data_IF_473830065397
#
_entry.id   IF_473830065397
#
_cell.length_a   1.000
_cell.length_b   1.000
_cell.length_c   1.000
_cell.angle_alpha   90.00
_cell.angle_beta   90.00
_cell.angle_gamma   90.00
#
_symmetry.space_group_name_H-M   'P 1'
#
loop_
_entity.id
_entity.type
_entity.pdbx_description
1 polymer ?
#
# COMPACT_ATOMS: atom_id res chain seq x y z
N UNK A 1 34.21 -8.87 -1.98
CA UNK A 1 33.12 -9.78 -2.58
C UNK A 1 31.75 -10.50 -1.48
N UNK A 2 30.18 -10.82 -1.56
CA UNK A 2 29.82 -11.00 -0.58
C UNK A 2 30.23 -12.74 -0.54
N UNK A 3 30.70 -13.34 0.64
CA UNK A 3 30.64 -14.71 0.68
C UNK A 3 29.25 -15.52 0.91
N UNK A 4 28.77 -15.80 -0.28
CA UNK A 4 27.25 -16.52 -0.31
C UNK A 4 27.28 -17.81 0.21
N UNK A 5 28.43 -18.76 0.46
CA UNK A 5 28.24 -20.00 0.98
C UNK A 5 28.01 -19.93 2.15
N UNK A 6 28.00 -19.04 2.72
CA UNK A 6 27.63 -19.03 4.07
C UNK A 6 25.83 -19.03 4.19
N UNK A 7 25.15 -18.82 3.25
CA UNK A 7 23.38 -18.59 2.90
C UNK A 7 23.08 -19.73 2.60
N UNK A 8 24.13 -20.48 1.85
CA UNK A 8 23.44 -21.29 0.95
C UNK A 8 22.47 -22.73 1.51
N UNK A 9 21.35 -22.86 1.51
CA UNK A 9 20.62 -23.95 2.21
C UNK A 9 19.92 -23.31 3.35
N UNK A 10 20.07 -22.37 3.89
CA UNK A 10 19.53 -21.54 5.09
C UNK A 10 17.93 -21.32 4.45
N UNK A 11 17.65 -21.37 5.82
CA UNK A 11 15.82 -21.09 5.50
C UNK A 11 15.47 -20.26 5.81
N UNK A 12 14.59 -19.11 5.33
CA UNK A 12 14.67 -17.47 5.94
C UNK A 12 12.62 -17.73 6.25
N UNK A 13 12.47 -16.64 7.32
CA UNK A 13 10.88 -16.50 7.53
C UNK A 13 10.76 -14.89 7.38
N UNK A 14 9.55 -14.62 6.44
CA UNK A 14 9.39 -13.02 5.87
C UNK A 14 8.39 -12.40 6.84
N UNK A 15 8.06 -11.81 7.71
CA UNK A 15 7.03 -10.97 8.22
C UNK A 15 6.99 -9.45 7.90
N UNK A 16 6.01 -8.86 7.25
CA UNK A 16 5.76 -7.76 6.95
C UNK A 16 4.46 -7.35 7.34
N UNK A 17 4.77 -5.99 8.18
CA UNK A 17 3.38 -5.44 8.89
C UNK A 17 3.80 -4.33 8.09
N UNK A 18 2.41 -3.61 7.93
CA UNK A 18 2.23 -2.55 7.39
C UNK A 18 1.50 -2.49 6.14
N UNK A 19 1.98 -1.39 5.34
CA UNK A 19 1.66 -0.92 3.91
C UNK A 19 1.88 -1.88 2.68
N UNK A 20 1.77 -1.48 1.68
CA UNK A 20 1.94 -2.03 0.10
C UNK A 20 3.12 -1.98 -0.41
N UNK A 21 3.92 -0.83 0.31
CA UNK A 21 5.23 -0.36 -0.25
C UNK A 21 6.32 -1.20 0.92
N UNK A 22 5.71 -1.59 1.91
CA UNK A 22 6.69 -2.90 3.16
C UNK A 22 6.42 -4.12 2.40
N UNK A 23 5.73 -4.25 1.73
CA UNK A 23 5.55 -5.42 1.43
C UNK A 23 6.14 -5.75 0.33
N UNK A 24 5.90 -4.74 -1.05
CA UNK A 24 7.12 -5.09 -1.83
C UNK A 24 8.68 -4.80 -1.69
N UNK A 25 8.83 -4.08 -0.80
CA UNK A 25 10.11 -4.15 -0.19
C UNK A 25 10.76 -5.72 0.48
N UNK A 26 9.77 -5.88 1.26
CA UNK A 26 10.02 -7.84 1.52
C UNK A 26 10.12 -8.59 1.07
N UNK A 27 9.11 -8.47 -0.46
CA UNK A 27 9.61 -9.29 -1.60
C UNK A 27 10.63 -9.37 -2.07
N UNK A 28 11.14 -8.13 -2.11
CA UNK A 28 12.71 -7.72 -2.67
C UNK A 28 13.68 -8.51 -2.19
N UNK A 29 13.47 -8.31 -0.81
CA UNK A 29 14.87 -8.90 0.39
C UNK A 29 14.45 -10.46 0.21
N UNK A 30 13.49 -10.94 -0.08
CA UNK A 30 13.06 -12.58 0.18
C UNK A 30 13.90 -13.25 -1.26
N UNK A 31 13.34 -12.49 -2.62
CA UNK A 31 14.31 -12.69 -4.02
C UNK A 31 15.51 -12.87 -4.04
N UNK A 32 16.32 -11.15 -3.26
CA UNK A 32 17.57 -11.43 -3.29
C UNK A 32 18.33 -11.92 -2.54
N UNK A 33 17.33 -12.68 -0.92
CA UNK A 33 18.21 -14.07 -0.23
C UNK A 33 18.38 -14.92 -1.09
N UNK A 34 17.05 -15.52 -1.86
CA UNK A 34 16.85 -16.99 -2.36
C UNK A 34 17.89 -16.59 -3.55
N UNK A 35 18.23 -15.69 -4.27
CA UNK A 35 19.19 -15.15 -5.29
C UNK A 35 21.09 -15.75 -4.66
N UNK A 36 21.14 -16.26 -3.64
CA UNK A 36 22.22 -16.30 -2.30
C UNK A 36 22.29 -17.97 -1.99
N UNK A 37 21.01 -18.07 -2.78
CA UNK A 37 20.65 -19.51 -2.08
C UNK A 37 19.81 -20.18 -0.63
N UNK A 38 19.06 -19.14 -0.15
CA UNK A 38 18.24 -18.96 0.96
C UNK A 38 17.31 -19.68 0.63
N UNK A 39 16.28 -19.97 1.21
CA UNK A 39 15.16 -20.94 0.78
C UNK A 39 14.28 -20.37 1.89
N UNK A 40 12.55 -20.08 1.81
CA UNK A 40 11.58 -19.84 2.37
C UNK A 40 10.91 -20.97 2.87
N UNK A 41 11.41 -20.97 4.92
CA UNK A 41 11.03 -21.82 5.85
C UNK A 41 9.84 -22.15 5.53
N UNK A 42 9.35 -23.12 5.20
CA UNK A 42 7.84 -24.15 5.63
C UNK A 42 7.14 -23.95 6.91
N UNK A 43 5.49 -23.74 6.80
CA UNK A 43 5.00 -23.43 7.76
C UNK A 43 5.50 -24.33 9.32
N UNK A 44 5.57 -23.63 10.18
CA UNK A 44 6.09 -24.78 11.62
C UNK A 44 7.33 -25.21 11.12
N UNK A 45 8.08 -24.83 10.32
CA UNK A 45 9.70 -25.11 10.20
C UNK A 45 10.65 -24.07 10.38
N UNK A 46 11.65 -24.48 11.52
CA UNK A 46 12.27 -23.43 12.30
C UNK A 46 13.48 -22.95 11.05
N UNK A 47 13.51 -21.50 11.51
CA UNK A 47 14.26 -20.94 10.62
C UNK A 47 15.64 -20.35 10.66
N UNK A 48 16.40 -20.15 10.18
CA UNK A 48 17.85 -19.43 10.33
C UNK A 48 17.99 -18.10 10.30
N UNK A 49 17.31 -17.20 9.44
CA UNK A 49 17.09 -16.50 9.05
C UNK A 49 15.78 -16.03 9.48
N UNK A 50 15.23 -14.74 10.51
CA UNK A 50 13.86 -14.32 10.45
C UNK A 50 14.34 -12.48 10.11
N UNK A 51 13.72 -11.75 8.98
CA UNK A 51 13.73 -10.62 8.31
C UNK A 51 12.20 -10.15 8.79
N UNK A 52 12.22 -9.25 9.73
CA UNK A 52 10.72 -8.50 10.04
C UNK A 52 11.00 -7.24 9.64
N UNK A 53 9.97 -6.50 8.37
CA UNK A 53 9.43 -5.06 8.20
C UNK A 53 8.34 -4.46 8.79
N UNK A 54 8.66 -3.13 9.01
CA UNK A 54 7.75 -2.75 10.30
C UNK A 54 6.86 -1.65 10.03
N UNK A 55 5.53 -1.22 10.59
CA UNK A 55 4.68 -0.06 10.36
C UNK A 55 5.20 0.44 11.82
N UNK A 56 4.88 2.12 11.54
CA UNK A 56 5.24 3.26 12.73
C UNK A 56 3.78 4.26 12.35
N UNK A 57 2.61 3.98 11.80
CA UNK A 57 1.86 4.40 11.46
C UNK A 57 0.47 5.10 12.77
N UNK A 58 0.96 3.93 13.33
CA UNK A 58 0.14 4.00 14.66
C UNK A 58 0.77 3.83 15.96
N UNK A 59 0.17 3.85 17.13
CA UNK A 59 1.00 3.81 18.34
C UNK A 59 0.27 2.14 18.41
N UNK A 60 -0.66 1.79 17.96
CA UNK A 60 -1.46 0.13 17.97
C UNK A 60 -0.34 -0.48 16.57
N UNK A 61 0.47 -0.11 15.62
CA UNK A 61 1.33 -0.48 14.52
C UNK A 61 2.49 -0.97 15.49
N UNK A 62 2.97 -0.08 16.23
CA UNK A 62 4.18 0.14 16.98
C UNK A 62 4.32 -1.20 18.16
N UNK A 63 3.01 -1.41 18.92
CA UNK A 63 2.85 -2.82 19.40
C UNK A 63 2.32 -3.78 18.69
N UNK A 64 1.69 -3.85 17.86
CA UNK A 64 2.11 -4.96 16.95
C UNK A 64 3.11 -5.76 16.49
N UNK A 65 4.58 -4.37 15.76
CA UNK A 65 5.66 -4.74 15.91
C UNK A 65 6.35 -5.26 16.65
N UNK A 66 6.30 -4.74 17.84
CA UNK A 66 7.05 -5.49 19.44
C UNK A 66 6.39 -6.64 19.43
N UNK A 67 5.43 -7.26 19.31
CA UNK A 67 4.44 -8.45 19.63
C UNK A 67 4.98 -9.37 18.18
N UNK A 68 5.15 -9.20 17.35
CA UNK A 68 5.92 -9.77 16.26
C UNK A 68 7.38 -9.91 16.05
N UNK A 69 7.82 -9.05 16.69
CA UNK A 69 9.50 -9.11 16.52
C UNK A 69 9.33 -10.33 17.86
N UNK A 70 9.00 -9.82 19.22
CA UNK A 70 8.75 -11.25 20.29
C UNK A 70 8.39 -12.67 19.89
N UNK A 71 7.32 -13.00 19.72
CA UNK A 71 6.93 -13.83 18.50
C UNK A 71 7.61 -14.73 17.62
N UNK A 72 8.42 -13.98 17.05
CA UNK A 72 9.07 -15.07 15.74
C UNK A 72 10.55 -15.24 16.68
N UNK A 73 11.20 -14.22 17.09
CA UNK A 73 12.49 -14.60 18.26
C UNK A 73 12.09 -15.93 19.20
N UNK A 74 10.66 -16.32 19.44
CA UNK A 74 10.51 -17.51 20.27
C UNK A 74 10.30 -18.53 19.79
N UNK A 75 9.60 -18.18 18.41
CA UNK A 75 9.46 -19.34 17.67
C UNK A 75 10.68 -19.94 17.04
N UNK A 76 12.23 -18.99 16.75
CA UNK A 76 13.04 -19.37 16.26
C UNK A 76 14.42 -18.71 17.22
N UNK A 77 14.76 -19.99 18.34
CA UNK A 77 15.60 -18.73 19.47
C UNK A 77 17.01 -19.10 18.69
N UNK A 78 17.33 -19.70 17.88
CA UNK A 78 18.53 -19.58 17.22
C UNK A 78 18.63 -18.58 15.58
N UNK A 79 17.23 -18.33 15.38
CA UNK A 79 17.85 -17.42 14.25
C UNK A 79 18.54 -16.52 13.97
N UNK A 80 19.18 -15.82 13.26
CA UNK A 80 19.42 -14.80 13.35
C UNK A 80 18.30 -13.77 12.77
N UNK A 81 18.05 -12.67 13.25
CA UNK A 81 16.92 -11.81 13.26
C UNK A 81 17.22 -10.49 12.56
N UNK A 82 16.76 -9.97 11.45
CA UNK A 82 16.59 -9.06 11.34
C UNK A 82 15.79 -8.18 11.21
N UNK A 83 15.34 -6.86 12.14
CA UNK A 83 14.37 -5.94 11.95
C UNK A 83 14.62 -4.57 10.72
N UNK A 84 13.91 -4.02 10.19
CA UNK A 84 13.74 -3.38 9.39
C UNK A 84 12.35 -2.54 9.28
N UNK A 85 11.83 -1.45 8.17
CA UNK A 85 11.01 -0.51 8.30
C UNK A 85 11.02 0.83 9.53
N UNK A 86 9.56 1.23 9.12
CA UNK A 86 9.68 2.68 9.79
C UNK A 86 9.83 2.54 10.69
N UNK A 87 9.25 1.64 11.94
CA UNK A 87 9.14 1.49 13.48
C UNK A 87 11.15 1.34 13.98
N UNK A 88 11.50 0.28 12.84
CA UNK A 88 13.10 0.62 13.20
C UNK A 88 13.91 1.98 13.14
N UNK A 89 13.03 2.39 11.90
CA UNK A 89 14.13 3.78 11.85
C UNK A 89 13.88 4.81 13.01
N UNK A 90 12.96 4.89 12.93
CA UNK A 90 12.03 6.14 13.83
C UNK A 90 12.66 5.76 15.55
N UNK A 91 12.58 4.17 16.27
CA UNK A 91 12.90 3.70 17.08
C UNK A 91 13.51 2.52 17.48
N UNK A 92 15.16 3.07 16.65
CA UNK A 92 16.36 2.33 16.76
C UNK A 92 16.86 1.22 17.63
N UNK A 93 17.07 2.64 18.49
CA UNK A 93 17.85 1.84 19.44
C UNK A 93 16.47 1.01 20.66
N UNK A 94 15.54 1.47 20.94
CA UNK A 94 14.02 0.53 21.33
C UNK A 94 14.55 -0.85 20.95
N UNK A 95 14.22 -1.00 19.19
CA UNK A 95 14.33 -2.23 18.43
C UNK A 95 15.64 -3.19 19.09
N UNK A 96 16.49 -2.43 18.99
CA UNK A 96 17.93 -2.97 18.93
C UNK A 96 18.22 -3.61 20.54
N UNK A 97 17.25 -2.94 21.46
CA UNK A 97 17.52 -3.55 22.64
C UNK A 97 16.00 -4.80 23.10
N UNK A 98 15.59 -4.79 22.00
CA UNK A 98 14.97 -6.58 22.01
C UNK A 98 16.21 -7.21 22.25
N UNK A 99 15.57 -8.52 23.16
CA UNK A 99 16.46 -9.61 23.46
C UNK A 99 15.93 -10.62 21.94
N UNK A 100 17.10 -11.36 21.71
CA UNK A 100 17.20 -11.99 20.25
C UNK A 100 17.40 -11.47 18.65
N UNK A 101 16.69 -9.97 18.95
CA UNK A 101 17.23 -9.22 17.73
C UNK A 101 18.51 -9.09 17.63
N UNK A 102 19.61 -9.72 16.09
CA UNK A 102 20.85 -9.60 15.84
C UNK A 102 21.27 -8.40 14.80
N UNK A 103 20.60 -7.59 13.93
CA UNK A 103 20.73 -6.80 13.15
C UNK A 103 19.20 -5.67 13.27
N UNK A 104 19.67 -4.43 13.35
CA UNK A 104 18.31 -3.41 12.61
C UNK A 104 19.00 -2.75 11.77
N UNK A 105 18.35 -2.34 10.70
CA UNK A 105 18.12 -1.13 9.76
C UNK A 105 17.42 -0.26 9.47
N UNK A 106 18.10 0.60 9.12
CA UNK A 106 16.93 2.11 8.95
C UNK A 106 16.89 1.81 7.20
N UNK A 107 15.81 3.00 7.09
CA UNK A 107 15.45 3.19 5.78
C UNK A 107 16.49 3.72 4.76
N UNK A 108 17.78 3.89 5.05
CA UNK A 108 18.95 4.24 4.46
C UNK A 108 19.36 2.86 3.99
N UNK A 109 19.77 2.23 4.88
CA UNK A 109 20.54 1.40 5.12
C UNK A 109 19.75 -0.28 4.75
N UNK A 110 18.60 -0.15 4.61
CA UNK A 110 18.12 -1.54 4.09
C UNK A 110 18.16 -1.73 2.58
N UNK A 111 18.53 -1.08 1.80
CA UNK A 111 18.80 -0.78 0.26
C UNK A 111 19.71 -1.93 0.36
N UNK A 112 20.72 -1.92 0.99
CA UNK A 112 22.37 -2.94 1.16
C UNK A 112 22.27 -4.24 2.51
N UNK A 113 20.62 -4.38 2.59
CA UNK A 113 19.99 -5.30 3.68
C UNK A 113 21.28 -6.47 3.46
N UNK A 114 21.87 -7.15 1.97
CA UNK A 114 22.36 -8.11 1.94
C UNK A 114 24.21 -8.29 2.37
N UNK A 115 24.48 -6.59 2.01
CA UNK A 115 25.74 -6.41 2.60
C UNK A 115 25.93 -6.18 3.79
N UNK A 116 24.86 -5.84 4.85
CA UNK A 116 25.16 -5.51 6.50
C UNK A 116 24.49 -7.00 7.00
N UNK A 117 23.54 -7.42 6.36
CA UNK A 117 23.76 -9.11 6.98
C UNK A 117 24.67 -10.06 6.94
N UNK A 118 25.37 -10.41 5.77
CA UNK A 118 26.80 -11.09 5.72
C UNK A 118 27.82 -10.24 6.30
N UNK A 119 28.00 -8.98 6.70
CA UNK A 119 29.11 -8.47 7.80
C UNK A 119 28.41 -8.72 9.52
N UNK A 120 27.35 -8.32 9.43
CA UNK A 120 26.99 -8.46 10.72
C UNK A 120 26.67 -10.74 11.16
N UNK A 121 26.55 -11.49 10.30
CA UNK A 121 26.17 -12.76 10.11
C UNK A 121 27.39 -13.51 11.20
N UNK A 122 27.07 -13.88 12.72
CA UNK A 122 28.06 -14.70 13.19
C UNK A 122 28.51 -13.43 14.29
N UNK A 123 27.96 -12.10 14.33
CA UNK A 123 28.99 -11.53 14.95
C UNK A 123 27.87 -10.71 16.35
N UNK A 124 28.48 -10.31 17.12
CA UNK A 124 27.44 -9.60 18.40
C UNK A 124 26.26 -8.80 17.82
N UNK A 125 25.39 -8.24 17.95
CA UNK A 125 24.07 -7.50 17.96
C UNK A 125 24.55 -6.54 17.93
N UNK A 126 24.17 -5.56 16.13
CA UNK A 126 24.18 -4.33 15.50
C UNK A 126 23.06 -3.71 14.63
N UNK A 127 23.39 -2.16 15.16
CA UNK A 127 22.22 -1.60 14.17
C UNK A 127 22.82 -0.49 13.35
N UNK A 128 22.26 -0.29 12.39
CA UNK A 128 22.49 0.85 11.37
C UNK A 128 21.02 1.84 10.59
N UNK A 129 21.20 2.83 11.31
CA UNK A 129 21.18 3.86 11.03
C UNK A 129 21.14 5.21 10.99
N UNK A 130 20.39 5.96 9.83
CA UNK A 130 21.11 7.52 9.40
C UNK A 130 20.38 8.35 10.03
N UNK A 131 20.49 9.57 10.18
CA UNK A 131 19.30 11.15 10.16
C UNK A 131 18.20 10.73 9.07
N UNK A 132 17.09 11.26 9.40
CA UNK A 132 16.12 11.91 8.50
C UNK A 132 16.71 12.52 7.40
N UNK A 133 17.63 13.19 7.62
CA UNK A 133 17.91 14.21 6.56
C UNK A 133 19.37 13.90 5.66
N UNK A 134 19.49 12.71 6.13
CA UNK A 134 20.56 11.78 5.75
C UNK A 134 20.23 10.42 5.01
N UNK A 135 18.82 10.48 4.44
CA UNK A 135 18.24 9.37 3.97
C UNK A 135 18.34 10.10 2.42
N UNK A 136 18.67 9.21 1.95
CA UNK A 136 18.99 9.59 0.07
C UNK A 136 18.93 8.19 -0.56
N UNK A 137 19.03 6.98 -0.25
CA UNK A 137 19.32 5.93 -1.06
C UNK A 137 17.47 5.62 -1.29
N UNK A 138 16.99 5.49 -2.55
CA UNK A 138 15.94 4.99 -3.25
C UNK A 138 16.35 3.13 -3.30
N UNK A 139 15.08 2.17 -2.91
CA UNK A 139 15.78 1.16 -2.78
C UNK A 139 14.63 0.57 -3.74
N UNK A 140 14.64 -0.37 -5.42
CA UNK A 140 13.82 0.02 -6.32
C UNK A 140 13.06 -1.67 -5.49
N UNK A 141 12.48 -2.03 -6.20
CA UNK A 141 11.54 -2.86 -5.63
C UNK A 141 9.78 -2.97 -6.43
N UNK A 142 9.77 -4.16 -7.31
CA UNK A 142 8.91 -4.78 -8.17
C UNK A 142 8.72 -6.48 -8.07
N UNK A 143 7.76 -6.66 -7.07
CA UNK A 143 7.39 -7.95 -6.44
C UNK A 143 5.72 -8.01 -6.69
N UNK A 144 5.39 -9.59 -6.57
CA UNK A 144 4.19 -10.18 -6.61
C UNK A 144 3.92 -10.87 -5.33
N UNK A 145 5.54 -11.01 -4.59
CA UNK A 145 5.63 -12.45 -4.12
C UNK A 145 4.89 -13.20 -4.39
N UNK A 146 3.97 -13.68 -2.91
CA UNK A 146 2.69 -14.81 -3.16
C UNK A 146 1.27 -14.04 -3.56
N UNK A 147 1.39 -12.97 -4.61
CA UNK A 147 0.11 -12.50 -5.03
C UNK A 147 0.06 -12.32 -6.36
N UNK A 148 -0.95 -12.43 -6.97
CA UNK A 148 -1.00 -11.84 -8.09
C UNK A 148 -1.17 -11.06 -8.93
N UNK A 149 -0.89 -9.67 -8.18
CA UNK A 149 -0.67 -8.36 -8.41
C UNK A 149 0.76 -7.90 -8.16
N UNK A 150 1.74 -7.32 -8.96
CA UNK A 150 3.07 -6.95 -8.84
C UNK A 150 2.59 -5.03 -8.05
N UNK A 151 3.62 -4.82 -7.12
CA UNK A 151 3.72 -3.55 -6.77
C UNK A 151 5.15 -3.28 -6.95
N UNK A 152 4.63 -2.01 -7.98
CA UNK A 152 6.06 -1.47 -8.74
C UNK A 152 6.15 0.00 -7.51
N UNK A 153 7.39 -0.43 -6.83
CA UNK A 153 7.81 1.34 -5.85
C UNK A 153 8.38 1.96 -6.82
N UNK A 154 7.45 3.57 -7.27
CA UNK A 154 7.74 4.29 -7.85
C UNK A 154 8.36 5.78 -7.32
N UNK A 155 8.05 5.59 -5.89
CA UNK A 155 8.74 6.93 -5.21
C UNK A 155 8.63 6.40 -3.35
N UNK A 156 9.42 7.39 -2.86
CA UNK A 156 9.80 6.60 -1.54
C UNK A 156 9.85 8.19 -0.45
N UNK A 157 9.71 8.83 0.35
CA UNK A 157 9.37 9.49 1.27
C UNK A 157 8.65 10.44 0.99
N UNK A 158 8.02 11.71 1.62
CA UNK A 158 7.44 12.85 1.28
C UNK A 158 7.81 14.29 2.08
N UNK A 159 7.96 15.30 1.19
CA UNK A 159 7.57 16.94 1.41
C UNK A 159 6.54 17.45 2.51
N UNK A 160 5.47 16.68 2.74
CA UNK A 160 4.56 17.41 3.25
C UNK A 160 4.40 18.08 4.35
N UNK A 161 5.01 17.18 5.48
CA UNK A 161 5.23 17.10 6.96
C UNK A 161 3.71 17.18 7.74
N UNK A 162 2.63 16.70 7.22
CA UNK A 162 1.57 17.04 7.74
C UNK A 162 1.52 16.86 8.95
N UNK A 163 0.30 17.85 10.04
CA UNK A 163 0.76 18.00 10.82
C UNK A 163 1.04 16.41 12.24
N UNK A 164 -0.37 15.61 11.78
CA UNK A 164 0.06 14.25 12.31
C UNK A 164 0.81 12.97 12.06
N UNK A 165 1.32 13.63 10.95
CA UNK A 165 2.31 12.47 10.43
C UNK A 165 4.23 11.90 10.75
N UNK A 166 4.42 10.73 11.00
CA UNK A 166 6.11 10.40 11.32
C UNK A 166 6.51 10.19 10.03
N UNK A 167 5.82 9.81 8.84
CA UNK A 167 6.47 9.39 7.55
C UNK A 167 7.54 10.28 6.97
N UNK A 168 7.65 11.39 6.93
CA UNK A 168 9.00 12.17 6.32
C UNK A 168 9.89 11.58 7.28
N UNK A 169 9.81 11.44 8.77
CA UNK A 169 11.10 11.29 9.58
C UNK A 169 11.56 10.03 9.71
N UNK A 170 10.60 8.94 9.22
CA UNK A 170 11.12 7.79 9.11
C UNK A 170 11.57 7.36 7.38
N UNK A 171 11.15 7.57 6.76
CA UNK A 171 11.35 7.48 5.47
C UNK A 171 12.09 8.81 4.46
N UNK A 172 12.06 9.95 5.63
CA UNK A 172 12.79 11.07 4.81
C UNK A 172 12.23 11.83 3.74
N UNK A 173 12.66 12.63 3.12
CA UNK A 173 12.76 13.26 1.80
C UNK A 173 12.05 12.96 0.62
N UNK A 174 11.22 13.02 -0.34
CA UNK A 174 10.65 12.80 -1.81
C UNK A 174 12.01 12.38 -2.84
N UNK A 175 11.79 11.08 -3.23
CA UNK A 175 12.99 10.76 -3.90
C UNK A 175 12.27 9.45 -4.65
N UNK A 176 12.63 9.51 -6.14
CA UNK A 176 12.13 8.48 -6.97
C UNK A 176 13.36 8.49 -7.88
N UNK A 177 12.99 6.90 -8.61
CA UNK A 177 14.18 6.50 -9.36
C UNK A 177 13.71 7.00 -11.08
N UNK A 178 14.70 7.05 -11.91
CA UNK A 178 14.14 7.55 -13.20
C UNK A 178 13.55 6.44 -14.31
N UNK A 179 12.19 7.33 -14.97
CA UNK A 179 11.06 6.10 -15.56
C UNK A 179 12.19 5.22 -16.46
N UNK A 180 13.32 4.90 -17.20
CA UNK A 180 13.63 3.88 -17.86
C UNK A 180 13.90 3.08 -16.94
N UNK A 181 13.89 2.90 -15.72
CA UNK A 181 14.19 2.16 -14.37
C UNK A 181 13.18 1.63 -14.44
N UNK A 182 11.56 2.30 -14.06
CA UNK A 182 10.60 1.85 -13.63
C UNK A 182 10.15 0.95 -14.90
N UNK A 183 10.16 1.69 -15.88
CA UNK A 183 9.98 0.89 -17.33
C UNK A 183 10.49 -0.65 -17.44
N UNK A 184 11.87 -0.32 -17.32
CA UNK A 184 12.64 -2.11 -17.22
C UNK A 184 12.22 -3.08 -15.91
N UNK A 185 11.67 -2.54 -15.20
CA UNK A 185 11.12 -3.51 -14.11
C UNK A 185 10.13 -3.44 -14.36
N UNK A 186 8.81 -2.90 -15.08
CA UNK A 186 7.52 -3.45 -15.66
C UNK A 186 7.94 -3.91 -16.89
N UNK A 187 9.06 -4.32 -17.32
CA UNK A 187 8.91 -5.57 -18.46
C UNK A 187 9.60 -6.52 -17.83
N UNK A 188 10.07 -6.58 -16.83
CA UNK A 188 10.77 -7.73 -16.36
C UNK A 188 9.71 -8.28 -15.62
N UNK A 189 8.52 -7.60 -15.13
CA UNK A 189 7.64 -8.41 -14.67
C UNK A 189 6.44 -8.86 -15.25
N UNK A 190 6.62 -8.30 -16.80
CA UNK A 190 5.78 -8.79 -17.89
C UNK A 190 6.05 -9.83 -18.45
N UNK A 191 7.57 -9.67 -18.42
CA UNK A 191 8.09 -11.19 -18.86
C UNK A 191 7.97 -12.82 -17.86
N UNK A 192 7.70 -12.36 -16.68
CA UNK A 192 7.29 -13.06 -15.41
C UNK A 192 5.50 -13.38 -15.59
N UNK A 193 5.32 -13.32 -16.75
CA UNK A 193 3.62 -13.29 -16.80
C UNK A 193 2.71 -12.21 -15.33
N UNK A 194 3.28 -11.41 -15.29
CA UNK A 194 2.70 -10.21 -14.65
C UNK A 194 1.25 -9.30 -15.56
N UNK A 195 0.21 -9.79 -14.77
CA UNK A 195 -1.03 -9.39 -15.29
C UNK A 195 -1.29 -7.79 -15.15
N UNK A 196 -0.89 -7.84 -13.65
CA UNK A 196 -1.46 -6.18 -13.68
C UNK A 196 -0.26 -5.66 -12.22
N UNK A 197 0.03 -4.37 -12.41
CA UNK A 197 0.95 -3.49 -11.83
C UNK A 197 -0.22 -2.32 -10.94
N UNK A 198 0.40 -2.59 -9.53
CA UNK A 198 -0.51 -1.34 -8.55
C UNK A 198 1.02 -0.63 -8.22
N UNK A 199 0.81 0.59 -8.93
CA UNK A 199 2.14 1.66 -8.75
C UNK A 199 2.01 1.98 -7.00
N UNK A 200 3.17 2.00 -6.53
CA UNK A 200 3.21 2.54 -4.86
C UNK A 200 4.17 3.14 -4.49
N UNK A 201 4.09 3.72 -3.65
CA UNK A 201 5.06 4.63 -3.11
C UNK A 201 4.19 5.58 -1.43
N UNK A 202 4.86 6.54 -0.97
CA UNK A 202 4.40 6.60 0.00
C UNK A 202 3.66 8.33 -0.52
N UNK A 203 4.58 9.07 -1.40
CA UNK A 203 3.26 9.97 -2.14
C UNK A 203 3.96 10.39 -3.29
N UNK A 204 3.34 9.51 -4.00
CA UNK A 204 3.22 9.21 -5.78
C UNK A 204 3.62 10.73 -6.67
N UNK A 205 2.41 11.41 -6.05
CA UNK A 205 2.45 12.79 -7.08
C UNK A 205 3.49 13.52 -6.81
N UNK A 206 4.55 13.11 -5.98
CA UNK A 206 6.08 14.03 -5.89
C UNK A 206 6.60 13.24 -6.86
N UNK A 207 6.73 12.58 -7.25
CA UNK A 207 7.41 11.68 -8.15
C UNK A 207 8.06 12.76 -9.55
N UNK A 208 9.44 12.79 -9.42
CA UNK A 208 10.15 14.25 -10.73
C UNK A 208 10.50 15.04 -9.96
N UNK A 209 10.32 15.43 -8.57
CA UNK A 209 10.28 16.73 -7.92
C UNK A 209 11.76 16.86 -8.13
N UNK A 210 12.76 16.02 -8.09
CA UNK A 210 13.96 16.93 -8.04
C UNK A 210 14.14 16.04 -9.64
N UNK A 211 13.79 16.46 -10.67
CA UNK A 211 14.20 15.62 -11.91
C UNK A 211 13.10 16.20 -13.13
N UNK A 212 13.81 16.44 -14.51
CA UNK A 212 12.97 16.75 -15.10
C UNK A 212 11.76 16.08 -15.65
N UNK A 213 11.60 14.96 -15.10
CA UNK A 213 10.67 14.06 -15.29
C UNK A 213 9.54 14.06 -14.40
N UNK A 214 7.88 14.29 -15.04
CA UNK A 214 6.82 14.19 -14.10
C UNK A 214 6.06 12.77 -13.76
N UNK A 215 5.18 12.79 -13.14
CA UNK A 215 4.68 11.53 -12.50
C UNK A 215 3.45 11.47 -13.89
N UNK A 216 2.91 11.91 -14.76
CA UNK A 216 2.31 11.89 -16.05
C UNK A 216 3.27 11.37 -16.89
N UNK A 217 4.34 12.09 -17.27
CA UNK A 217 5.72 11.52 -18.07
C UNK A 217 6.02 9.61 -17.75
N UNK A 218 5.83 9.31 -16.55
CA UNK A 218 5.67 7.68 -15.80
C UNK A 218 4.50 7.45 -15.88
N UNK A 219 3.14 8.01 -16.37
CA UNK A 219 2.21 7.15 -16.32
C UNK A 219 2.08 6.55 -18.24
N UNK A 220 2.54 7.83 -18.89
CA UNK A 220 2.28 7.79 -20.41
C UNK A 220 3.58 6.60 -20.73
N UNK A 221 5.18 6.52 -20.35
CA UNK A 221 5.76 5.35 -20.27
C UNK A 221 5.14 3.95 -20.29
N UNK A 222 4.64 3.89 -18.93
CA UNK A 222 4.14 2.90 -18.39
C UNK A 222 3.39 2.14 -19.16
N UNK A 223 2.24 2.96 -19.70
CA UNK A 223 1.16 2.79 -20.68
C UNK A 223 1.65 1.89 -21.85
N UNK A 224 2.68 2.18 -22.71
CA UNK A 224 3.55 1.39 -23.48
C UNK A 224 4.25 -0.04 -23.10
N UNK A 225 4.25 -0.54 -22.07
CA UNK A 225 4.54 -1.59 -21.75
C UNK A 225 4.24 -2.76 -22.17
N UNK A 226 4.09 -3.10 -23.10
CA UNK A 226 3.84 -4.26 -23.63
C UNK A 226 3.30 -5.85 -22.37
N UNK A 227 2.47 -7.31 -22.45
CA UNK A 227 2.39 -7.70 -21.74
C UNK A 227 1.90 -7.60 -20.09
N UNK A 228 1.86 -6.09 -20.02
CA UNK A 228 1.11 -5.54 -18.92
C UNK A 228 -0.24 -5.13 -19.37
N UNK A 229 -1.29 -6.04 -18.67
CA UNK A 229 -3.03 -5.25 -18.98
C UNK A 229 -3.28 -4.49 -18.16
N UNK A 230 -2.73 -3.92 -16.93
CA UNK A 230 -3.66 -3.35 -15.94
C UNK A 230 -2.51 -2.74 -15.36
N UNK A 231 -2.56 -1.10 -15.17
CA UNK A 231 -1.78 -0.72 -14.50
C UNK A 231 -2.99 0.14 -13.06
N UNK A 232 -2.89 0.27 -11.97
CA UNK A 232 -3.41 0.53 -10.81
C UNK A 232 -2.81 2.02 -10.31
N UNK A 233 -2.82 3.03 -10.16
CA UNK A 233 -2.34 3.98 -9.00
C UNK A 233 -2.74 4.12 -7.64
N UNK A 234 -1.83 4.34 -6.56
CA UNK A 234 -2.41 3.59 -5.26
C UNK A 234 -2.87 5.23 -4.79
N UNK A 235 -2.40 5.58 -3.50
CA UNK A 235 -2.73 6.76 -3.09
C UNK A 235 -2.45 7.84 -3.74
N UNK A 236 -2.63 9.59 -4.32
CA UNK A 236 -2.38 10.50 -5.15
C UNK A 236 -2.97 11.26 -4.40
N UNK A 237 -2.57 12.51 -3.77
CA UNK A 237 -3.06 13.97 -3.31
C UNK A 237 -3.37 14.46 -4.39
N UNK A 238 -4.93 15.44 -3.78
CA UNK A 238 -5.73 15.90 -4.56
C UNK A 238 -4.69 16.96 -4.93
N UNK A 239 -4.05 17.38 -4.88
CA UNK A 239 -3.02 18.58 -5.59
C UNK A 239 -2.28 18.48 -6.48
N UNK A 240 -1.60 17.42 -6.13
CA UNK A 240 -0.45 16.98 -7.31
C UNK A 240 -1.29 15.99 -8.04
N UNK A 241 -2.13 15.87 -8.38
CA UNK A 241 -3.40 14.88 -9.16
C UNK A 241 -4.02 15.98 -10.39
N UNK A 242 -2.95 16.34 -11.64
CA UNK A 242 -3.06 17.09 -12.58
C UNK A 242 -4.82 16.64 -13.18
N UNK A 243 -5.31 17.92 -13.73
CA UNK A 243 -6.47 17.07 -14.78
C UNK A 243 -6.31 16.43 -16.07
N UNK A 244 -4.96 17.22 -16.75
CA UNK A 244 -4.58 16.31 -17.58
C UNK A 244 -4.01 14.29 -17.43
N UNK A 245 -3.60 14.63 -16.01
CA UNK A 245 -3.36 12.85 -16.00
C UNK A 245 -4.78 12.30 -15.36
N UNK A 246 -5.53 12.71 -15.41
CA UNK A 246 -7.12 12.31 -15.36
C UNK A 246 -7.56 12.45 -16.48
N UNK A 247 -7.37 13.10 -17.48
CA UNK A 247 -7.90 12.25 -19.17
C UNK A 247 -6.96 11.85 -19.37
N UNK A 248 -5.58 11.67 -19.52
CA UNK A 248 -5.08 10.85 -19.75
C UNK A 248 -5.27 9.17 -19.43
N UNK A 249 -5.66 9.15 -18.07
CA UNK A 249 -6.16 7.98 -17.72
C UNK A 249 -7.45 7.30 -18.04
N UNK A 250 -8.61 8.28 -18.45
CA UNK A 250 -9.54 8.29 -19.09
C UNK A 250 -9.22 7.59 -20.60
N UNK A 251 -8.70 7.79 -21.42
CA UNK A 251 -7.93 7.40 -22.94
C UNK A 251 -7.04 6.24 -23.03
N UNK A 252 -6.71 5.71 -21.49
CA UNK A 252 -5.31 5.27 -21.42
C UNK A 252 -5.77 3.57 -21.71
N UNK A 253 -4.94 2.90 -22.40
CA UNK A 253 -5.13 1.34 -22.74
C UNK A 253 -5.34 0.61 -21.27
N UNK A 254 -3.82 0.80 -20.53
CA UNK A 254 -3.70 -0.16 -19.46
C UNK A 254 -3.94 0.56 -18.23
N UNK A 255 -4.33 1.95 -17.42
CA UNK A 255 -4.64 2.44 -16.76
C UNK A 255 -5.77 2.51 -16.46
N UNK A 256 -6.07 1.38 -15.03
CA UNK A 256 -7.59 1.65 -14.19
C UNK A 256 -8.16 2.34 -14.27
N UNK A 257 -9.43 2.43 -14.24
CA UNK A 257 -10.92 3.55 -13.69
C UNK A 257 -10.96 3.51 -12.16
N UNK A 258 -10.09 3.55 -11.49
CA UNK A 258 -9.43 3.29 -10.05
C UNK A 258 -8.72 4.47 -9.64
N UNK A 259 -9.73 5.13 -8.63
CA UNK A 259 -8.65 6.32 -7.44
C UNK A 259 -8.84 6.48 -6.47
N UNK A 260 -7.84 6.11 -5.85
CA UNK A 260 -7.50 6.51 -4.38
C UNK A 260 -6.61 7.98 -4.17
N UNK A 261 -8.33 8.61 -3.00
CA UNK A 261 -7.18 9.49 -2.97
C UNK A 261 -7.85 10.08 -1.66
N UNK A 262 -6.65 10.43 -1.42
CA UNK A 262 -6.51 10.64 0.28
C UNK A 262 -6.98 12.31 0.79
N UNK A 263 -8.34 12.15 1.28
CA UNK A 263 -9.28 13.67 1.48
C UNK A 263 -8.85 13.52 2.97
N UNK A 264 -8.47 12.63 4.18
CA UNK A 264 -8.35 12.99 5.44
C UNK A 264 -9.45 13.36 6.12
N UNK A 265 -9.97 14.94 5.86
CA UNK A 265 -11.15 15.24 6.58
C UNK A 265 -12.02 16.17 5.53
N UNK A 266 -12.99 16.01 5.59
CA UNK A 266 -14.91 17.47 4.45
C UNK A 266 -14.43 18.67 5.16
N UNK A 267 -13.66 19.10 6.12
CA UNK A 267 -14.07 20.16 6.69
C UNK A 267 -12.75 21.38 6.48
N UNK A 268 -12.88 22.30 5.89
CA UNK A 268 -11.16 23.20 5.68
C UNK A 268 -10.94 23.98 6.74
N UNK A 269 -11.65 23.65 8.17
CA UNK A 269 -10.49 24.17 9.00
C UNK A 269 -9.66 23.07 9.41
N UNK A 270 -10.06 22.11 9.46
CA UNK A 270 -9.40 20.67 9.71
C UNK A 270 -8.14 20.12 9.06
N UNK A 271 -8.64 20.76 7.79
CA UNK A 271 -7.72 20.38 6.40
C UNK A 271 -5.90 21.39 6.85
N UNK A 272 -6.72 22.58 7.18
CA UNK A 272 -5.69 23.41 7.48
C UNK A 272 -5.04 23.35 8.56
N UNK A 273 -5.61 22.52 9.85
CA UNK A 273 -4.84 22.63 11.05
C UNK A 273 -3.89 21.03 10.38
N UNK A 274 -4.11 20.02 9.67
CA UNK A 274 -3.41 18.79 9.41
C UNK A 274 -1.99 19.54 8.39
N UNK A 275 -1.86 20.90 7.85
CA UNK A 275 -1.51 21.27 7.00
C UNK A 275 -1.62 20.38 5.80
N UNK A 276 -2.72 20.11 5.05
CA UNK A 276 -2.96 19.81 4.08
C UNK A 276 -2.92 20.93 2.59
N UNK A 277 -2.33 20.69 1.40
CA UNK A 277 -2.07 21.85 0.66
C UNK A 277 -3.80 21.69 0.23
N UNK A 278 -4.69 21.23 -0.02
CA UNK A 278 -6.11 21.41 -0.91
C UNK A 278 -6.92 21.65 -0.08
N UNK A 279 -7.85 22.49 -0.68
CA UNK A 279 -9.36 22.42 0.43
C UNK A 279 -10.18 21.10 -0.53
N UNK A 280 -11.92 21.28 0.32
CA UNK A 280 -12.48 20.78 -0.02
C UNK A 280 -13.10 21.04 -1.48
N UNK A 281 -13.15 21.95 -1.75
CA UNK A 281 -13.62 22.41 -3.40
C UNK A 281 -12.91 21.85 -4.17
N UNK A 282 -11.55 21.65 -4.31
CA UNK A 282 -10.58 21.11 -5.33
C UNK A 282 -10.65 19.84 -4.82
N UNK A 283 -11.26 19.28 -4.26
CA UNK A 283 -11.24 17.75 -4.07
C UNK A 283 -12.56 17.54 -4.43
N UNK A 284 -13.27 18.12 -4.49
CA UNK A 284 -14.91 18.09 -5.37
C UNK A 284 -14.35 17.82 -6.70
N UNK A 285 -13.98 19.15 -7.15
CA UNK A 285 -13.39 19.17 -8.63
C UNK A 285 -12.96 18.41 -9.14
N UNK A 286 -12.22 17.48 -8.48
CA UNK A 286 -11.23 16.25 -8.87
C UNK A 286 -12.25 15.12 -8.87
N UNK A 287 -13.16 14.67 -8.14
CA UNK A 287 -13.97 13.84 -8.01
C UNK A 287 -14.96 13.78 -9.33
N UNK A 288 -15.35 14.98 -9.73
CA UNK A 288 -16.53 15.62 -10.50
C UNK A 288 -15.90 15.27 -11.90
N UNK A 289 -14.77 15.82 -12.29
CA UNK A 289 -13.92 15.65 -13.16
C UNK A 289 -13.57 13.98 -13.78
N UNK A 290 -13.46 13.12 -12.79
CA UNK A 290 -13.15 11.88 -12.39
C UNK A 290 -14.59 11.19 -13.43
N UNK A 291 -15.43 11.48 -12.78
CA UNK A 291 -16.84 10.91 -12.55
C UNK A 291 -17.22 11.45 -14.21
N UNK A 292 -17.22 12.86 -14.62
CA UNK A 292 -17.46 13.25 -16.06
C UNK A 292 -16.85 12.09 -16.84
N UNK A 293 -15.15 12.16 -17.35
CA UNK A 293 -14.65 11.44 -18.10
C UNK A 293 -14.84 9.78 -17.62
N UNK A 294 -14.88 9.50 -16.93
CA UNK A 294 -15.10 8.26 -16.37
C UNK A 294 -15.85 7.49 -15.62
N UNK A 295 -17.60 7.73 -16.16
CA UNK A 295 -18.45 7.57 -14.80
C UNK A 295 -18.53 6.46 -13.95
N UNK A 296 -17.95 4.79 -14.19
CA UNK A 296 -17.95 3.88 -14.16
C UNK A 296 -16.19 3.30 -12.74
N UNK A 297 -15.85 4.91 -13.13
CA UNK A 297 -14.56 4.69 -12.13
C UNK A 297 -14.84 4.62 -10.69
N UNK A 298 -14.11 3.67 -10.12
CA UNK A 298 -14.14 3.74 -8.68
C UNK A 298 -13.05 4.38 -7.80
N UNK A 299 -13.77 5.29 -6.93
CA UNK A 299 -12.85 6.36 -6.15
C UNK A 299 -13.10 5.47 -4.51
N UNK A 300 -11.68 5.40 -3.89
CA UNK A 300 -11.44 5.08 -2.98
C UNK A 300 -10.82 6.42 -2.02
N UNK A 301 -11.35 6.88 -0.55
CA UNK A 301 -11.48 8.04 -0.06
C UNK A 301 -10.41 7.86 1.24
N UNK A 302 -9.52 8.42 1.49
CA UNK A 302 -8.97 8.29 3.11
C UNK A 302 -9.75 9.31 3.98
N UNK A 303 -10.13 9.01 5.18
CA UNK A 303 -10.48 9.88 5.90
C UNK A 303 -9.89 9.37 7.39
N UNK A 304 -9.65 10.51 8.05
CA UNK A 304 -9.37 10.24 9.10
C UNK A 304 -10.14 10.87 10.09
N UNK A 305 -10.84 10.50 11.27
CA UNK A 305 -11.37 10.55 12.28
C UNK A 305 -11.04 10.81 13.67
N UNK A 306 -11.20 11.77 14.04
CA UNK A 306 -11.04 12.09 16.17
C UNK A 306 -9.58 12.97 16.00
N UNK A 307 -8.94 13.82 15.09
CA UNK A 307 -7.85 14.59 14.77
C UNK A 307 -8.02 15.65 15.93
N UNK A 308 -7.10 16.04 16.38
CA UNK A 308 -7.06 17.19 17.25
C UNK A 308 -7.22 18.52 16.44
N UNK A 309 -8.29 19.14 17.48
CA UNK A 309 -8.92 20.52 16.17
C UNK A 309 -10.08 19.74 15.78
N UNK A 310 -10.97 18.42 15.24
CA UNK A 310 -11.87 18.28 15.05
C UNK A 310 -13.21 18.31 15.82
N UNK A 311 -13.63 19.43 16.55
CA UNK A 311 -15.24 19.70 17.15
C UNK A 311 -16.19 19.10 16.42
N UNK A 312 -16.86 18.96 17.34
CA UNK A 312 -18.15 18.65 16.61
C UNK A 312 -18.88 19.07 15.19
N UNK A 313 -19.04 20.17 15.22
CA UNK A 313 -19.64 20.53 14.16
C UNK A 313 -18.79 20.26 12.84
N UNK A 314 -17.48 20.97 12.68
CA UNK A 314 -16.20 19.74 12.02
C UNK A 314 -16.49 18.93 11.84
N UNK A 315 -16.76 17.55 12.24
CA UNK A 315 -17.00 16.51 11.77
C UNK A 315 -19.02 16.39 10.90
N UNK A 316 -19.66 17.25 11.40
CA UNK A 316 -21.04 16.66 10.76
C UNK A 316 -20.36 17.97 9.42
N UNK A 317 -19.93 18.47 9.37
CA UNK A 317 -19.41 19.22 7.78
C UNK A 317 -18.99 18.13 7.33
N UNK A 318 -17.64 17.59 8.11
CA UNK A 318 -17.15 16.72 6.63
C UNK A 318 -18.22 15.14 6.75
N UNK A 319 -18.74 14.56 7.81
CA UNK A 319 -19.84 13.22 7.18
C UNK A 319 -21.00 13.77 6.16
N UNK A 320 -21.56 15.19 6.34
CA UNK A 320 -21.94 15.98 4.85
C UNK A 320 -21.12 16.12 4.20
N UNK A 321 -20.31 16.42 3.89
CA UNK A 321 -19.38 16.78 2.51
C UNK A 321 -18.98 15.10 1.92
N UNK A 322 -18.37 14.50 2.74
CA UNK A 322 -18.53 12.92 2.15
C UNK A 322 -20.31 12.45 1.15
N UNK A 323 -21.02 12.54 2.63
CA UNK A 323 -22.41 12.07 1.65
C UNK A 323 -22.43 12.94 0.64
N UNK A 324 -22.18 13.90 0.02
CA UNK A 324 -22.84 15.14 -0.93
C UNK A 324 -21.64 14.06 -2.40
N UNK A 325 -20.90 13.79 -2.13
CA UNK A 325 -19.69 12.92 -3.43
C UNK A 325 -20.33 12.06 -3.73
N UNK A 326 -20.11 11.91 -4.86
CA UNK A 326 -19.67 10.45 -6.06
C UNK A 326 -18.87 9.52 -5.89
N UNK A 327 -18.58 9.62 -4.52
CA UNK A 327 -17.11 7.81 -4.15
C UNK A 327 -17.83 6.91 -4.03
N UNK A 328 -17.17 5.77 -3.79
CA UNK A 328 -17.32 4.33 -3.97
C UNK A 328 -17.15 3.89 -2.79
N UNK A 329 -16.07 4.21 -1.93
CA UNK A 329 -15.57 3.40 -0.72
C UNK A 329 -14.65 4.44 -0.09
N UNK A 330 -14.75 4.83 1.51
CA UNK A 330 -14.33 5.36 2.64
C UNK A 330 -13.41 4.69 3.19
N UNK A 331 -11.99 5.16 3.27
CA UNK A 331 -11.26 3.97 3.89
C UNK A 331 -11.03 4.78 5.52
N UNK A 332 -11.50 4.57 6.28
CA UNK A 332 -11.61 5.59 7.91
C UNK A 332 -10.63 5.00 8.77
N UNK A 333 -10.01 5.96 9.18
CA UNK A 333 -9.04 5.74 10.00
C UNK A 333 -9.49 6.30 11.23
N UNK A 334 -9.09 5.76 12.61
CA UNK A 334 -9.40 6.85 13.89
C UNK A 334 -7.30 7.30 14.45
N UNK A 335 -7.65 8.61 14.14
CA UNK A 335 -6.31 9.69 14.47
C UNK A 335 -6.25 8.51 15.77
N UNK A 336 -4.75 8.80 15.52
CA UNK A 336 -3.58 8.18 16.59
C UNK A 336 -2.41 8.79 17.20
N UNK A 337 -2.50 9.97 17.76
CA UNK A 337 -1.22 10.53 18.58
C UNK A 337 0.27 10.08 18.79
N UNK A 338 1.09 10.97 17.71
CA UNK A 338 2.32 10.14 17.96
C UNK A 338 3.75 11.19 18.24
N UNK A 339 4.27 10.86 19.16
CA UNK A 339 5.26 11.90 19.75
C UNK A 339 6.10 12.28 18.49
N UNK A 340 6.61 13.82 19.29
CA UNK A 340 7.07 14.44 18.13
C UNK A 340 6.47 14.90 17.13
N UNK A 341 4.82 14.90 16.88
CA UNK A 341 4.33 15.51 16.02
C UNK A 341 3.50 17.03 16.37
N UNK A 342 3.49 17.94 15.19
CA UNK A 342 3.24 18.90 15.44
C UNK A 342 1.56 18.84 15.77
N UNK A 343 0.85 18.39 15.51
CA UNK A 343 -0.53 17.67 16.18
C UNK A 343 -0.93 17.95 17.36
N UNK A 344 -0.20 17.53 18.02
CA UNK A 344 0.00 17.44 19.79
C UNK A 344 -0.02 18.62 20.31
N UNK A 345 0.19 19.77 19.69
CA UNK A 345 -0.08 21.42 20.45
C UNK A 345 -1.48 21.95 20.03
N UNK A 346 -2.34 21.25 19.19
CA UNK A 346 -3.57 21.57 18.83
C UNK A 346 -4.93 20.72 20.05
N UNK A 347 -5.52 22.28 20.68
CA UNK A 347 -5.65 22.20 21.89
C UNK A 347 -7.05 20.69 22.27
N UNK A 348 -7.79 21.02 21.03
CA UNK A 348 -8.78 20.48 21.42
C UNK A 348 -8.86 18.90 21.11
N UNK A 349 -9.06 17.77 21.75
CA UNK A 349 -8.91 16.65 22.02
C UNK A 349 -10.19 15.17 21.80
N UNK A 350 -10.47 14.55 20.48
CA UNK A 350 -11.39 13.91 20.44
C UNK A 350 -10.91 12.62 21.25
N UNK A 351 -12.05 12.03 22.38
CA UNK A 351 -12.43 11.41 23.02
C UNK A 351 -12.46 10.13 22.53
N UNK A 352 -11.72 8.64 22.87
CA UNK A 352 -11.96 7.39 22.21
C UNK A 352 -12.89 7.05 22.21
N UNK A 353 -14.32 7.26 22.85
CA UNK A 353 -15.49 6.83 22.59
C UNK A 353 -16.01 7.36 21.15
N UNK A 354 -15.60 8.74 21.23
CA UNK A 354 -16.02 9.72 20.08
C UNK A 354 -15.72 9.22 18.90
N UNK A 355 -14.02 8.79 19.12
CA UNK A 355 -13.49 8.09 17.87
C UNK A 355 -14.11 7.15 17.20
N UNK A 356 -14.67 6.40 18.12
CA UNK A 356 -15.65 4.86 17.38
C UNK A 356 -16.76 5.05 17.17
N UNK A 357 -17.48 6.23 17.50
CA UNK A 357 -18.73 6.82 17.31
C UNK A 357 -18.48 7.26 15.61
N UNK A 358 -17.80 8.24 15.74
CA UNK A 358 -17.35 8.77 14.28
C UNK A 358 -16.58 7.62 13.27
N UNK A 359 -16.07 7.09 13.59
CA UNK A 359 -15.53 5.67 12.89
C UNK A 359 -16.32 5.03 11.90
N UNK A 360 -17.97 4.66 12.73
CA UNK A 360 -18.98 3.36 13.11
C UNK A 360 -19.71 4.76 11.89
N UNK A 361 -20.14 5.65 12.26
CA UNK A 361 -20.98 6.33 10.94
C UNK A 361 -19.90 6.29 9.45
N UNK A 362 -19.10 6.90 9.56
CA UNK A 362 -18.21 6.77 8.45
C UNK A 362 -18.05 5.22 7.38
N UNK A 363 -18.34 4.03 8.25
CA UNK A 363 -18.16 3.19 8.20
C UNK A 363 -19.47 2.55 7.63
N UNK A 364 -20.28 2.96 7.91
CA UNK A 364 -22.08 2.57 7.39
C UNK A 364 -22.13 3.34 6.61
N UNK A 365 -21.43 4.68 6.46
CA UNK A 365 -22.02 5.12 5.13
C UNK A 365 -21.20 4.75 3.70
N UNK A 366 -19.74 4.47 4.25
CA UNK A 366 -19.07 3.60 3.23
C UNK A 366 -19.42 2.59 2.83
N UNK A 367 -19.87 1.75 3.29
CA UNK A 367 -20.80 0.30 3.09
C UNK A 367 -22.19 0.77 2.12
N UNK A 368 -22.75 1.65 2.24
CA UNK A 368 -23.60 1.79 2.05
C UNK A 368 -23.81 2.48 0.14
N UNK A 369 -22.63 3.53 0.43
CA UNK A 369 -21.80 4.04 -1.33
C UNK A 369 -21.23 2.79 -2.00
N UNK A 370 -20.52 1.64 -1.36
CA UNK A 370 -19.91 0.55 -1.73
C UNK A 370 -20.81 -0.40 -2.09
N UNK A 371 -21.71 -0.66 -1.70
CA UNK A 371 -23.17 -1.32 -2.09
C UNK A 371 -23.88 -0.82 -3.27
N UNK A 372 -24.28 0.68 -3.19
CA UNK A 372 -24.95 1.03 -4.86
C UNK A 372 -24.03 0.92 -5.69
N UNK A 373 -22.81 1.41 -5.82
CA UNK A 373 -22.01 0.95 -6.82
C UNK A 373 -21.63 -0.30 -7.18
N UNK A 374 -22.13 -1.53 -6.03
CA UNK A 374 -21.66 -2.61 -7.01
C UNK A 374 -22.64 -3.15 -7.74
N UNK A 375 -23.94 -2.83 -6.87
CA UNK A 375 -25.31 -2.99 -6.88
C UNK A 375 -25.64 -1.76 -8.97
N UNK A 376 -25.21 -1.27 -9.10
CA UNK A 376 -25.24 -0.47 -10.21
C UNK A 376 -24.68 -1.11 -11.48
N UNK A 377 -24.45 -1.91 -11.37
CA UNK A 377 -23.35 -2.58 -12.01
C UNK A 377 -23.66 -4.10 -12.36
N UNK A 378 -24.45 -4.62 -11.37
CA UNK A 378 -24.86 -6.11 -11.52
C UNK A 378 -25.70 -5.90 -13.41
N UNK A 379 -25.49 -7.31 -13.77
CA UNK A 379 -25.95 -7.47 -15.39
C UNK A 379 -24.89 -7.17 -16.42
N UNK A 380 -24.17 -6.49 -15.54
CA UNK A 380 -22.88 -5.65 -16.75
C UNK A 380 -22.03 -7.13 -17.11
N UNK A 381 -21.38 -6.96 -18.41
CA UNK A 381 -20.26 -7.36 -18.80
C UNK A 381 -18.36 -6.86 -18.71
N UNK A 382 -17.83 -7.87 -17.66
CA UNK A 382 -17.14 -7.03 -16.99
C UNK A 382 -15.94 -8.22 -17.12
N UNK A 383 -14.33 -7.76 -17.53
CA UNK A 383 -13.19 -8.36 -17.64
C UNK A 383 -12.69 -8.59 -16.19
N UNK A 384 -12.21 -10.14 -15.63
CA UNK A 384 -12.30 -10.01 -14.13
C UNK A 384 -10.30 -10.57 -14.19
N UNK A 385 -9.68 -10.22 -13.69
CA UNK A 385 -8.53 -10.56 -13.39
C UNK A 385 -8.66 -11.42 -11.94
N UNK A 386 -8.52 -12.93 -12.55
CA UNK A 386 -8.64 -13.57 -10.91
C UNK A 386 -7.62 -14.19 -10.25
N UNK A 387 -7.63 -14.08 -9.06
CA UNK A 387 -6.13 -14.45 -7.57
C UNK A 387 -6.49 -15.71 -7.65
N UNK A 388 -5.43 -16.69 -7.56
CA UNK A 388 -4.80 -17.74 -6.86
C UNK A 388 -5.69 -18.28 -5.99
N UNK A 389 -6.66 -18.91 -5.90
CA UNK A 389 -7.61 -19.38 -4.66
C UNK A 389 -7.00 -20.93 -4.78
N UNK A 390 -6.73 -21.57 -3.40
CA UNK A 390 -6.73 -22.78 -2.79
C UNK A 390 -7.78 -23.57 -3.28
N UNK A 391 -7.43 -25.25 -4.06
CA UNK A 391 -8.51 -25.62 -4.06
C UNK A 391 -9.43 -25.97 -3.20
N UNK A 392 -10.46 -26.18 -4.17
CA UNK A 392 -12.21 -26.74 -3.85
C UNK A 392 -12.65 -25.38 -2.69
N UNK A 393 -12.22 -23.98 -3.30
CA UNK A 393 -12.19 -22.89 -2.14
C UNK A 393 -13.32 -21.88 -3.32
N UNK A 394 -13.69 -20.80 -3.46
CA UNK A 394 -14.12 -19.92 -3.70
C UNK A 394 -13.43 -19.42 -4.39
N UNK A 395 -12.95 -18.76 -6.16
CA UNK A 395 -12.08 -17.84 -6.29
C UNK A 395 -12.18 -16.50 -6.51
N UNK A 396 -11.40 -15.60 -5.84
CA UNK A 396 -11.96 -14.22 -5.92
C UNK A 396 -10.71 -13.43 -7.01
N UNK A 397 -11.25 -12.44 -7.52
CA UNK A 397 -11.38 -11.26 -8.70
C UNK A 397 -11.23 -10.18 -8.55
N UNK A 398 -10.96 -9.19 -9.74
CA UNK A 398 -11.05 -7.69 -9.59
C UNK A 398 -11.64 -7.10 -10.53
N UNK A 399 -12.42 -6.73 -11.40
CA UNK A 399 -13.06 -6.11 -12.22
C UNK A 399 -11.79 -4.66 -13.04
N UNK A 400 -11.81 -4.30 -13.94
CA UNK A 400 -11.29 -2.62 -14.47
C UNK A 400 -11.36 -2.11 -13.15
N UNK A 401 -12.49 -1.49 -13.07
CA UNK A 401 -12.92 -0.61 -12.11
C UNK A 401 -13.33 -1.12 -10.46
N UNK A 402 -12.42 -2.02 -9.98
CA UNK A 402 -11.85 -2.40 -9.08
C UNK A 402 -13.43 -2.92 -8.06
N UNK A 403 -14.51 -3.55 -8.48
CA UNK A 403 -15.43 -4.15 -8.19
C UNK A 403 -14.63 -5.79 -7.55
N UNK A 404 -15.34 -6.19 -6.47
CA UNK A 404 -14.64 -7.67 -6.09
C UNK A 404 -15.59 -8.85 -6.67
N UNK A 405 -15.16 -9.48 -7.43
CA UNK A 405 -16.18 -10.54 -7.81
C UNK A 405 -15.64 -12.25 -7.21
N UNK A 406 -16.77 -13.00 -7.05
CA UNK A 406 -16.40 -14.10 -6.62
C UNK A 406 -17.11 -14.68 -7.76
N UNK A 407 -16.18 -16.27 -7.71
CA UNK A 407 -16.15 -17.27 -8.53
C UNK A 407 -16.63 -18.51 -7.99
N UNK A 408 -17.77 -19.30 -7.55
CA UNK A 408 -17.86 -20.50 -6.80
C UNK A 408 -16.63 -21.51 -6.92
N UNK A 409 -16.79 -22.35 -5.64
CA UNK A 409 -16.20 -23.26 -5.95
C UNK A 409 -16.33 -24.50 -7.20
N UNK A 410 -17.77 -24.81 -7.40
CA UNK A 410 -18.14 -25.52 -8.16
C UNK A 410 -17.39 -25.26 -9.67
N UNK A 411 -17.47 -24.01 -10.01
CA UNK A 411 -16.86 -23.48 -11.20
C UNK A 411 -15.66 -22.81 -11.43
N UNK A 412 -14.63 -22.67 -10.31
CA UNK A 412 -13.29 -21.89 -10.02
C UNK A 412 -12.42 -23.14 -10.61
N UNK A 413 -11.46 -22.99 -11.25
CA UNK A 413 -10.62 -24.14 -12.03
C UNK A 413 -9.24 -22.83 -11.90
N UNK A 414 -7.99 -23.78 -11.62
CA UNK A 414 -6.56 -23.82 -11.25
C UNK A 414 -6.14 -22.78 -12.49
N UNK A 415 -6.51 -23.25 -13.47
CA UNK A 415 -6.41 -22.37 -14.86
C UNK A 415 -6.98 -21.04 -15.28
N UNK A 416 -7.61 -20.36 -14.24
CA UNK A 416 -7.90 -18.79 -14.27
C UNK A 416 -7.46 -18.25 -13.61
N UNK A 417 -6.27 -19.05 -12.67
CA UNK A 417 -4.89 -18.00 -11.71
C UNK A 417 -4.63 -17.02 -12.62
N UNK A 418 -4.40 -15.78 -12.04
CA UNK A 418 -3.58 -14.80 -13.03
C UNK A 418 -4.32 -14.57 -15.00
N UNK A 419 -5.40 -14.82 -14.66
CA UNK A 419 -6.15 -14.82 -15.57
C UNK A 419 -7.55 -13.95 -16.03
N UNK A 420 -7.54 -12.85 -16.92
CA UNK A 420 -8.21 -11.82 -17.22
C UNK A 420 -9.52 -12.93 -18.54
N UNK A 421 -10.35 -13.00 -17.20
CA UNK A 421 -11.55 -13.71 -17.99
C UNK A 421 -13.05 -12.58 -18.30
N UNK A 422 -13.72 -12.94 -19.01
CA UNK A 422 -14.69 -12.11 -19.32
C UNK A 422 -16.18 -12.40 -18.28
N UNK A 423 -16.77 -12.16 -17.57
CA UNK A 423 -18.03 -12.59 -16.87
C UNK A 423 -18.85 -11.71 -16.98
N UNK A 424 -20.59 -11.90 -16.56
CA UNK A 424 -21.25 -11.34 -16.47
C UNK A 424 -21.42 -11.39 -15.05
N UNK A 425 -21.43 -9.92 -14.72
CA UNK A 425 -21.55 -9.62 -13.09
C UNK A 425 -23.52 -10.11 -12.70
N UNK A 426 -23.32 -10.74 -11.44
CA UNK A 426 -24.95 -11.43 -10.70
C UNK A 426 -24.98 -10.18 -9.54
N UNK A 427 -25.42 -11.16 -8.55
CA UNK A 427 -26.33 -10.01 -7.80
C UNK A 427 -24.64 -10.74 -6.60
N UNK A 428 -25.27 -9.83 -5.47
CA UNK A 428 -24.07 -10.24 -4.45
C UNK A 428 -24.20 -11.53 -3.81
N UNK A 429 -22.48 -12.25 -3.42
CA UNK A 429 -21.99 -13.38 -2.62
C UNK A 429 -22.79 -13.04 -1.05
N UNK A 430 -22.85 -13.99 -0.44
CA UNK A 430 -23.66 -14.45 0.81
C UNK A 430 -23.29 -12.66 1.94
N UNK A 431 -21.87 -12.65 1.88
CA UNK A 431 -21.42 -11.67 2.92
C UNK A 431 -21.65 -10.26 2.34
N UNK A 432 -22.30 -10.36 0.92
CA UNK A 432 -22.35 -9.29 0.21
C UNK A 432 -20.65 -8.20 -0.15
N UNK A 433 -19.71 -8.99 0.29
CA UNK A 433 -18.40 -8.53 0.16
C UNK A 433 -17.67 -8.29 -1.52
N UNK A 434 -18.34 -9.39 -2.04
CA UNK A 434 -18.17 -9.98 -3.48
C UNK A 434 -20.05 -9.53 -4.27
N UNK A 435 -19.73 -9.82 -5.77
CA UNK A 435 -20.51 -9.91 -6.70
C UNK A 435 -20.95 -10.96 -7.46
N UNK A 436 -21.30 -12.07 -7.52
CA UNK A 436 -20.51 -13.28 -8.04
C UNK A 436 -20.74 -13.17 -9.59
N UNK A 437 -19.88 -14.27 -10.20
CA UNK A 437 -19.67 -14.14 -11.25
C UNK A 437 -20.09 -15.37 -12.14
N UNK A 438 -20.56 -15.03 -13.47
CA UNK A 438 -21.17 -15.97 -14.88
C UNK A 438 -19.77 -16.10 -15.82
N UNK A 439 -19.23 -16.97 -15.83
CA UNK A 439 -18.39 -16.81 -16.88
C UNK A 439 -18.95 -16.87 -18.45
N UNK A 440 -18.83 -15.94 -19.04
CA UNK A 440 -19.16 -15.87 -20.71
C UNK A 440 -18.29 -17.06 -21.21
N UNK A 441 -18.95 -18.12 -21.94
CA UNK A 441 -17.85 -18.99 -22.99
C UNK A 441 -17.97 -17.77 -24.13
N UNK A 442 -16.61 -17.79 -24.29
CA UNK A 442 -16.40 -17.30 -25.80
C UNK A 442 -16.77 -17.89 -26.73
N UNK A 443 -17.93 -17.69 -27.93
CA UNK A 443 -18.07 -18.34 -28.87
C UNK A 443 -17.14 -18.52 -30.01
#
# INVERSE_FOLDING_TARGET
MIDSSVFQGKKAVYHTLGCKLNFSETSTFAKSLEEMGVVEAGKDEPADICLINTCSVTEVADHKCRQAIHKLVRQNPNAFVVVTGCYAQLETEKVSNIEGVNLVLGANEKANLIQFLSDAWGKEHQYHSVRTKDIKTFQPSCSRGNRTRYFLKVQDGCNYFCTYCTIPYARGFSRNPSISSLVEQATKAAGEGGKEIVLTGVNIGEFGENSDESFLDLVKALDNVRGIERFRISSLEPDLMGDDLIEYCADSRAFMPHFHIPLQSGSDKVLKLMHRRYDKDLFRRKVELIKKLMPDAFIGVDVMVGCRGEEPELFDECYDFLKSLDVTQLHVFPYSERPGTLALKIPYIVSDTEKKRRSKLLLDLSEEKRLAFYESHIGTLADVLFEESNRGRAMHGFTRNYIRVELPASIAREFYDNQIIKVRLKGFNHDKSALKAEIQETP
#
